data_IF_948591478693
#
_entry.id   IF_948591478693
#
_cell.length_a   1.000
_cell.length_b   1.000
_cell.length_c   1.000
_cell.angle_alpha   90.00
_cell.angle_beta   90.00
_cell.angle_gamma   90.00
#
_symmetry.space_group_name_H-M   'P 1'
#
loop_
_entity.id
_entity.type
_entity.pdbx_description
1 polymer ?
#
# COMPACT_ATOMS: atom_id res chain seq x y z
N UNK A 1 12.77 22.95 23.30
CA UNK A 1 12.41 23.61 21.95
C UNK A 1 12.46 22.24 20.84
N UNK A 2 11.68 21.52 20.84
CA UNK A 2 11.40 20.44 19.49
C UNK A 2 11.00 21.03 18.09
N UNK A 3 11.96 21.34 17.33
CA UNK A 3 11.42 21.95 15.86
C UNK A 3 10.88 20.84 15.27
N UNK A 4 9.43 21.07 14.77
CA UNK A 4 8.08 20.52 13.85
C UNK A 4 9.37 20.47 13.32
N UNK A 5 9.90 19.31 12.75
CA UNK A 5 10.58 19.14 11.22
C UNK A 5 9.37 18.50 10.06
N UNK A 6 9.09 20.04 9.76
CA UNK A 6 8.16 19.78 8.40
C UNK A 6 8.74 19.78 7.42
N UNK A 7 8.76 18.65 6.40
CA UNK A 7 9.32 18.38 5.65
C UNK A 7 8.93 18.94 4.17
N UNK A 8 9.99 19.79 3.63
CA UNK A 8 9.08 19.98 2.18
C UNK A 8 9.55 19.16 0.84
N UNK A 9 8.26 18.89 0.65
CA UNK A 9 8.55 18.04 -0.90
C UNK A 9 8.12 18.37 -2.24
N UNK A 10 8.68 18.55 -3.42
CA UNK A 10 7.76 18.52 -4.47
C UNK A 10 7.79 17.62 -5.30
N UNK A 11 6.54 17.35 -6.35
CA UNK A 11 6.00 16.46 -6.95
C UNK A 11 5.16 17.19 -8.12
N UNK A 12 5.45 17.23 -9.18
CA UNK A 12 5.76 18.04 -10.48
C UNK A 12 5.08 19.23 -10.54
N UNK A 13 6.26 20.01 -9.65
CA UNK A 13 5.86 21.90 -9.21
C UNK A 13 4.91 22.03 -8.34
N UNK A 14 4.51 20.70 -7.61
CA UNK A 14 3.48 21.11 -6.48
C UNK A 14 4.29 21.03 -5.29
N UNK A 15 4.08 21.98 -4.29
CA UNK A 15 4.74 21.88 -2.84
C UNK A 15 4.09 20.69 -2.03
N UNK A 16 4.67 20.20 -1.45
CA UNK A 16 3.83 19.46 -0.33
C UNK A 16 4.81 19.46 1.02
N UNK A 17 3.91 20.02 2.57
CA UNK A 17 4.73 19.76 3.54
C UNK A 17 4.52 18.67 4.18
N UNK A 18 4.90 17.84 4.99
CA UNK A 18 4.83 16.17 5.18
C UNK A 18 5.18 16.75 6.53
N UNK A 19 4.22 16.23 7.77
CA UNK A 19 4.71 16.27 9.16
C UNK A 19 5.19 14.47 9.80
N UNK A 20 6.57 14.48 9.64
CA UNK A 20 7.17 13.38 10.12
C UNK A 20 5.86 12.54 11.03
N UNK A 21 5.68 13.10 11.97
CA UNK A 21 4.68 12.58 13.22
C UNK A 21 3.42 12.49 12.65
N UNK A 22 3.21 12.70 11.94
CA UNK A 22 1.87 11.91 11.27
C UNK A 22 1.89 11.10 10.15
N UNK A 23 3.17 10.59 10.17
CA UNK A 23 3.21 9.26 9.21
C UNK A 23 3.23 8.31 10.56
N UNK A 24 2.83 7.01 10.22
CA UNK A 24 2.27 5.96 11.14
C UNK A 24 3.19 4.53 10.47
N UNK A 25 3.34 3.91 11.46
CA UNK A 25 4.16 2.85 10.70
C UNK A 25 5.70 2.69 10.20
N UNK A 26 6.41 1.78 9.59
CA UNK A 26 7.37 1.99 9.13
C UNK A 26 7.95 2.98 7.94
N UNK A 27 7.03 3.37 7.14
CA UNK A 27 7.45 4.20 6.06
C UNK A 27 7.56 5.42 6.29
N UNK A 28 8.32 6.09 6.13
CA UNK A 28 9.10 7.41 5.85
C UNK A 28 8.28 8.38 5.01
N UNK A 29 8.06 9.50 5.50
CA UNK A 29 7.65 10.71 4.21
C UNK A 29 8.36 11.00 2.92
N UNK A 30 10.02 9.96 3.09
CA UNK A 30 10.07 10.28 1.65
C UNK A 30 10.16 9.27 0.41
N UNK A 31 9.40 8.12 1.52
CA UNK A 31 9.51 6.90 0.59
C UNK A 31 7.96 7.14 0.17
N UNK A 32 6.59 7.97 1.00
CA UNK A 32 5.63 8.22 0.63
C UNK A 32 5.70 9.25 -1.22
N UNK A 33 6.37 10.04 -1.11
CA UNK A 33 6.57 11.30 -1.65
C UNK A 33 6.75 10.44 -3.23
N UNK A 34 8.53 9.90 -2.84
CA UNK A 34 8.81 9.21 -4.27
C UNK A 34 8.01 8.21 -4.44
N UNK A 35 7.16 7.33 -3.95
CA UNK A 35 5.94 6.90 -4.33
C UNK A 35 5.25 7.45 -5.38
N UNK A 36 4.97 8.68 -4.62
CA UNK A 36 3.13 9.35 -5.56
C UNK A 36 4.08 10.39 -6.40
N UNK A 37 5.29 10.35 -6.31
CA UNK A 37 6.12 11.16 -7.45
C UNK A 37 6.31 10.29 -8.80
N UNK A 38 6.64 9.10 -8.67
CA UNK A 38 6.76 8.04 -9.50
C UNK A 38 5.18 7.82 -10.13
N UNK A 39 4.36 7.32 -9.44
CA UNK A 39 3.10 7.17 -10.11
C UNK A 39 2.75 8.32 -10.84
N UNK A 40 2.71 9.64 -10.46
CA UNK A 40 2.26 11.39 -11.17
C UNK A 40 3.02 10.93 -12.52
N UNK A 41 4.08 10.80 -12.21
CA UNK A 41 5.49 10.72 -13.02
C UNK A 41 5.33 9.94 -14.70
N UNK A 42 4.30 8.89 -14.28
CA UNK A 42 4.39 7.76 -15.25
C UNK A 42 3.22 8.17 -15.78
N UNK A 43 2.00 8.67 -15.03
CA UNK A 43 0.44 9.07 -15.49
C UNK A 43 1.27 10.28 -16.54
N UNK A 44 1.81 10.98 -16.09
CA UNK A 44 2.06 12.51 -17.20
C UNK A 44 3.33 12.22 -18.15
N UNK A 45 3.89 11.23 -18.37
CA UNK A 45 4.54 10.23 -19.51
C UNK A 45 3.63 9.70 -20.28
N UNK A 46 2.42 9.30 -19.90
CA UNK A 46 1.56 8.46 -21.14
C UNK A 46 0.51 9.19 -21.95
N UNK A 47 0.14 10.57 -20.21
CA UNK A 47 -0.93 11.49 -21.09
C UNK A 47 -0.22 13.04 -20.90
N UNK A 48 0.73 13.28 -21.46
CA UNK A 48 1.07 14.81 -21.37
C UNK A 48 0.09 15.71 -21.28
N UNK A 49 -0.85 15.79 -21.94
CA UNK A 49 -1.80 16.50 -22.05
C UNK A 49 -2.65 16.72 -20.83
N UNK A 50 -2.78 15.86 -20.06
CA UNK A 50 -3.41 16.13 -18.97
C UNK A 50 -2.83 17.15 -17.77
N UNK A 51 -3.55 18.16 -17.39
CA UNK A 51 -3.21 19.43 -16.11
C UNK A 51 -2.42 18.30 -15.40
N UNK A 52 -1.49 19.22 -13.85
CA UNK A 52 -1.32 18.89 -12.80
C UNK A 52 -2.29 18.06 -11.38
N UNK A 53 -3.52 18.52 -12.04
CA UNK A 53 -4.60 18.43 -10.93
C UNK A 53 -5.02 16.88 -11.04
N UNK A 54 -5.31 16.78 -12.74
CA UNK A 54 -5.76 15.80 -13.35
C UNK A 54 -4.79 14.06 -13.11
N UNK A 55 -3.67 14.94 -13.24
CA UNK A 55 -2.38 13.97 -13.02
C UNK A 55 -2.40 13.16 -11.18
N UNK A 56 -2.34 14.23 -10.73
CA UNK A 56 -2.76 13.64 -9.24
C UNK A 56 -3.90 13.55 -8.63
N UNK A 57 -5.01 13.73 -9.13
CA UNK A 57 -5.95 12.55 -9.46
C UNK A 57 -6.48 11.23 -9.68
N UNK A 58 -5.90 11.07 -11.19
CA UNK A 58 -5.35 9.71 -11.46
C UNK A 58 -4.66 9.18 -10.73
N UNK A 59 -3.42 9.76 -10.28
CA UNK A 59 -2.33 9.00 -9.22
C UNK A 59 -2.95 8.70 -8.00
N UNK A 60 -4.19 9.10 -7.84
CA UNK A 60 -5.05 9.09 -6.41
C UNK A 60 -5.58 7.96 -6.07
N UNK A 61 -6.35 7.74 -7.37
CA UNK A 61 -6.99 6.78 -7.93
C UNK A 61 -6.57 5.54 -8.24
N UNK A 62 -5.17 5.15 -8.86
CA UNK A 62 -4.76 4.20 -9.16
C UNK A 62 -3.86 3.47 -7.78
N UNK A 63 -3.83 4.61 -6.66
CA UNK A 63 -3.01 4.21 -5.16
C UNK A 63 -4.39 3.58 -4.31
N UNK A 64 -5.63 3.78 -4.88
CA UNK A 64 -6.55 3.75 -4.04
C UNK A 64 -7.00 2.35 -4.66
N UNK A 65 -7.34 1.90 -5.92
CA UNK A 65 -7.50 0.63 -6.56
C UNK A 65 -6.56 -0.72 -6.17
N UNK A 66 -4.90 -0.22 -6.29
CA UNK A 66 -3.70 -1.36 -5.59
C UNK A 66 -3.89 -1.17 -4.34
N UNK A 67 -4.40 -0.52 -2.83
CA UNK A 67 -4.99 -1.25 -1.84
C UNK A 67 -5.78 -1.78 -1.70
N UNK A 68 -6.76 -1.19 -2.62
CA UNK A 68 -8.35 -2.18 -2.08
C UNK A 68 -8.13 -3.58 -2.61
N UNK A 69 -6.96 -3.72 -4.11
CA UNK A 69 -6.72 -5.11 -4.58
C UNK A 69 -5.95 -5.72 -3.61
N UNK A 70 -4.84 -5.44 -3.12
CA UNK A 70 -3.72 -5.65 -2.10
C UNK A 70 -4.72 -6.02 -0.47
N UNK A 71 -6.02 -5.62 -0.20
CA UNK A 71 -6.68 -5.68 1.26
C UNK A 71 -7.31 -7.02 0.81
N UNK A 72 -7.84 -7.03 -0.53
CA UNK A 72 -8.35 -8.29 -1.48
C UNK A 72 -7.57 -9.90 -0.68
N UNK A 73 -6.62 -9.56 -1.90
CA UNK A 73 -5.23 -10.77 -2.11
C UNK A 73 -4.99 -11.21 -0.34
N UNK A 74 -5.05 -9.74 0.63
CA UNK A 74 -4.60 -10.35 2.04
C UNK A 74 -5.48 -11.16 2.41
N UNK A 75 -6.71 -10.72 2.35
CA UNK A 75 -7.41 -11.38 3.11
C UNK A 75 -7.61 -13.03 2.15
N UNK A 76 -7.77 -12.62 1.59
CA UNK A 76 -8.00 -14.46 0.12
C UNK A 76 -6.97 -15.37 0.74
N UNK A 77 -5.71 -14.79 0.98
CA UNK A 77 -4.60 -15.56 1.22
C UNK A 77 -4.75 -15.90 2.70
N UNK A 78 -5.32 -15.45 3.80
CA UNK A 78 -5.37 -15.78 5.04
C UNK A 78 -6.17 -16.49 4.91
N UNK A 79 -7.62 -16.54 4.11
CA UNK A 79 -8.70 -17.44 4.18
C UNK A 79 -7.98 -18.99 3.52
N UNK A 80 -7.12 -18.71 2.60
CA UNK A 80 -6.84 -19.98 1.91
C UNK A 80 -5.15 -20.53 2.83
N UNK A 81 -5.06 -20.33 3.78
CA UNK A 81 -4.14 -20.57 4.72
C UNK A 81 -5.05 -21.26 5.81
N UNK A 82 -5.82 -20.93 6.12
CA UNK A 82 -6.66 -21.37 7.59
C UNK A 82 -7.24 -22.73 7.31
N UNK A 83 -8.03 -22.60 5.40
CA UNK A 83 -8.05 -23.71 5.40
C UNK A 83 -7.20 -25.18 5.35
N UNK A 84 -6.25 -24.93 4.34
CA UNK A 84 -5.15 -25.55 4.49
C UNK A 84 -4.91 -26.35 5.83
N UNK A 85 -4.60 -25.24 7.04
CA UNK A 85 -4.09 -26.01 8.40
C UNK A 85 -5.21 -26.54 9.02
N UNK A 86 -6.48 -26.05 8.45
CA UNK A 86 -7.70 -27.28 8.96
C UNK A 86 -7.57 -28.40 8.07
N UNK A 87 -7.24 -28.62 7.06
CA UNK A 87 -7.10 -29.55 6.02
C UNK A 87 -6.21 -30.58 6.71
N UNK A 88 -4.96 -29.73 7.01
CA UNK A 88 -4.23 -30.92 7.55
C UNK A 88 -4.27 -31.24 9.18
N UNK A 89 -4.94 -30.85 10.12
CA UNK A 89 -5.52 -30.80 11.20
C UNK A 89 -5.83 -32.31 11.16
N UNK A 90 -7.44 -32.26 9.67
CA UNK A 90 -8.36 -33.18 9.71
C UNK A 90 -7.56 -34.86 9.12
N UNK A 91 -6.88 -34.27 8.65
CA UNK A 91 -5.70 -35.35 7.86
C UNK A 91 -4.92 -35.84 9.08
N UNK A 92 -4.41 -35.34 9.84
CA UNK A 92 -4.01 -35.89 11.21
C UNK A 92 -5.01 -36.65 12.05
N UNK A 93 -6.14 -36.36 12.12
CA UNK A 93 -7.22 -36.93 13.16
C UNK A 93 -7.54 -38.17 12.18
N UNK A 94 -7.41 -38.18 10.82
CA UNK A 94 -7.93 -39.21 10.12
C UNK A 94 -6.92 -40.49 10.35
N UNK A 95 -5.96 -40.39 10.19
CA UNK A 95 -4.59 -40.97 10.08
C UNK A 95 -3.87 -41.33 11.61
N UNK A 96 -4.21 -40.57 12.56
CA UNK A 96 -3.92 -41.51 13.92
C UNK A 96 -4.92 -42.24 14.29
N UNK A 97 -4.41 -43.92 14.19
CA UNK A 97 -4.58 -44.53 14.62
C UNK A 97 -5.25 -44.66 15.95
N UNK A 98 -6.68 -44.64 16.54
CA UNK A 98 -7.35 -44.76 17.74
C UNK A 98 -6.49 -45.62 18.54
N UNK A 99 -5.55 -45.39 19.23
CA UNK A 99 -4.84 -46.35 20.21
C UNK A 99 -5.37 -46.75 20.96
N UNK A 100 -6.28 -47.97 20.68
CA UNK A 100 -7.02 -48.87 21.64
C UNK A 100 -6.56 -50.14 21.51
#
# INVERSE_FOLDING_TARGET
MTRESVTDFEILGSRVKINPDKVSGETTPDEIVEFVRQTATQIKTQAPQLDNGQVFLLAALKIAEERLNLNREYRDNIEALQASAQDALRFIEEVSPTAL
#
